data_IF_214702457329
#
_entry.id   IF_214702457329
#
_cell.length_a   1.000
_cell.length_b   1.000
_cell.length_c   1.000
_cell.angle_alpha   90.00
_cell.angle_beta   90.00
_cell.angle_gamma   90.00
#
_symmetry.space_group_name_H-M   'P 1'
#
loop_
_entity.id
_entity.type
_entity.pdbx_description
1 polymer ?
#
# COMPACT_ATOMS: atom_id res chain seq x y z
N UNK A 1 8.13 27.52 -6.90
CA UNK A 1 7.65 26.68 -7.18
C UNK A 1 8.35 25.19 -6.04
N UNK A 2 7.70 25.14 -5.24
CA UNK A 2 7.89 24.37 -3.97
C UNK A 2 6.79 23.33 -4.56
N UNK A 3 8.05 22.03 -4.89
CA UNK A 3 7.14 20.61 -5.04
C UNK A 3 6.31 20.37 -3.55
N UNK A 4 5.16 20.67 -3.24
CA UNK A 4 4.66 20.43 -2.38
C UNK A 4 5.23 19.13 -1.27
N UNK A 5 5.52 19.87 -0.17
CA UNK A 5 6.10 18.51 0.56
C UNK A 5 5.66 16.98 0.71
N UNK A 6 4.19 17.28 0.44
CA UNK A 6 3.37 16.58 0.33
C UNK A 6 3.05 15.08 -1.36
N UNK A 7 3.95 15.81 -1.95
CA UNK A 7 3.69 14.98 -3.22
C UNK A 7 5.56 13.99 -3.00
N UNK A 8 6.08 14.74 -2.55
CA UNK A 8 7.22 13.90 -1.88
C UNK A 8 6.85 12.93 -0.95
N UNK A 9 6.64 12.85 -0.16
CA UNK A 9 6.35 11.86 0.80
C UNK A 9 5.39 10.68 0.35
N UNK A 10 4.43 11.29 -0.62
CA UNK A 10 3.99 9.83 -1.45
C UNK A 10 5.09 9.13 -2.39
N UNK A 11 5.16 9.89 -2.78
CA UNK A 11 6.65 9.60 -4.27
C UNK A 11 7.65 8.50 -3.63
N UNK A 12 7.92 8.77 -2.45
CA UNK A 12 9.07 8.01 -1.82
C UNK A 12 8.72 7.21 -1.03
N UNK A 13 7.71 6.93 -0.54
CA UNK A 13 6.79 6.04 0.07
C UNK A 13 7.04 4.96 -0.94
N UNK A 14 6.24 5.47 -2.31
CA UNK A 14 6.22 4.41 -3.11
C UNK A 14 7.06 3.38 -3.84
N UNK A 15 9.05 4.29 -4.26
CA UNK A 15 9.65 4.01 -4.45
C UNK A 15 10.50 2.46 -3.49
N UNK A 16 9.85 3.15 -2.07
CA UNK A 16 10.27 2.41 -0.61
C UNK A 16 9.81 0.77 -1.14
N UNK A 17 7.97 0.79 -0.96
CA UNK A 17 7.53 -0.19 -1.78
C UNK A 17 7.89 -0.82 -3.03
N UNK A 18 8.57 -0.48 -3.84
CA UNK A 18 8.96 -0.61 -5.40
C UNK A 18 10.43 -1.33 -4.92
N UNK A 19 11.10 -1.35 -4.06
CA UNK A 19 12.67 -1.84 -3.41
C UNK A 19 12.17 -2.97 -2.83
N UNK A 20 11.29 -2.82 -2.32
CA UNK A 20 10.66 -3.98 -1.07
C UNK A 20 11.30 -3.53 0.22
N UNK A 21 11.26 -2.43 0.60
CA UNK A 21 11.71 -1.55 1.78
C UNK A 21 10.39 -1.39 2.67
N UNK A 22 9.34 -2.51 3.13
CA UNK A 22 8.09 -2.12 3.27
C UNK A 22 7.79 -1.47 5.13
N UNK A 23 9.35 -1.68 5.95
CA UNK A 23 8.50 -0.97 6.62
C UNK A 23 8.97 0.16 6.60
N UNK A 24 10.22 1.27 6.10
CA UNK A 24 10.49 2.22 5.77
C UNK A 24 9.44 2.77 5.27
N UNK A 25 8.79 2.11 3.66
CA UNK A 25 7.74 2.59 3.27
C UNK A 25 6.33 2.98 3.97
N UNK A 26 6.03 1.94 4.76
CA UNK A 26 5.28 2.30 5.82
C UNK A 26 5.50 3.82 6.85
N UNK A 27 6.52 3.93 7.84
CA UNK A 27 6.70 5.00 7.98
C UNK A 27 6.90 6.15 7.08
N UNK A 28 7.54 6.51 6.06
CA UNK A 28 6.93 7.25 5.14
C UNK A 28 5.38 7.96 5.09
N UNK A 29 4.76 6.42 4.29
CA UNK A 29 3.04 6.77 4.18
C UNK A 29 2.81 7.14 5.24
N UNK A 30 2.95 6.86 6.56
CA UNK A 30 2.09 7.03 7.99
C UNK A 30 2.61 8.27 8.12
N UNK A 31 3.60 9.07 7.65
CA UNK A 31 3.59 10.55 8.58
C UNK A 31 2.84 10.96 7.09
N UNK A 32 2.50 11.16 6.04
CA UNK A 32 1.77 11.51 5.12
C UNK A 32 0.38 11.58 5.28
N UNK A 33 -0.12 10.23 5.76
CA UNK A 33 -1.54 10.16 6.19
C UNK A 33 -2.11 10.96 7.37
N UNK A 34 -0.86 10.77 8.63
CA UNK A 34 -1.28 11.69 9.68
C UNK A 34 -1.50 13.35 9.07
N UNK A 35 -1.02 13.74 8.36
CA UNK A 35 -1.33 15.27 7.46
C UNK A 35 -2.16 15.30 6.40
N UNK A 36 -2.57 14.14 6.34
CA UNK A 36 -3.45 14.32 5.40
C UNK A 36 -5.14 15.20 4.94
N UNK A 37 -5.68 15.87 4.39
CA UNK A 37 -6.72 16.61 3.99
C UNK A 37 -7.70 14.97 4.11
N UNK A 38 -8.65 15.67 5.31
CA UNK A 38 -9.92 14.13 4.83
C UNK A 38 -10.22 13.34 3.58
N UNK A 39 -10.24 13.91 2.35
CA UNK A 39 -10.19 13.37 1.34
C UNK A 39 -9.09 12.46 1.17
N UNK A 40 -7.90 13.01 1.28
CA UNK A 40 -7.03 12.21 0.81
C UNK A 40 -6.19 10.88 1.98
N UNK A 41 -6.92 11.12 2.88
CA UNK A 41 -6.83 9.79 4.16
C UNK A 41 -7.12 8.97 4.10
N UNK A 42 -8.03 8.49 3.07
CA UNK A 42 -8.42 6.91 2.85
C UNK A 42 -7.27 5.72 1.87
N UNK A 43 -7.26 7.40 1.01
CA UNK A 43 -6.46 6.66 -0.02
C UNK A 43 -4.64 6.12 0.51
N UNK A 44 -4.16 7.43 1.29
CA UNK A 44 -2.70 6.73 2.04
C UNK A 44 -2.25 5.84 2.98
N UNK A 45 -4.02 5.91 3.63
CA UNK A 45 -3.72 5.02 4.48
C UNK A 45 -4.69 3.61 3.73
N UNK A 46 -4.93 3.35 2.52
CA UNK A 46 -4.81 2.31 1.58
C UNK A 46 -3.28 2.07 1.15
N UNK A 47 -2.40 2.60 0.69
CA UNK A 47 -1.08 2.32 0.68
C UNK A 47 -0.52 2.40 2.11
N UNK A 48 -0.68 2.47 3.00
CA UNK A 48 0.00 2.14 4.39
C UNK A 48 -0.21 0.60 4.57
N UNK A 49 -1.52 0.64 4.11
CA UNK A 49 -2.08 -1.37 4.38
C UNK A 49 -1.67 -2.35 3.48
N UNK A 50 -0.98 -1.47 2.23
CA UNK A 50 -0.42 -2.42 0.91
C UNK A 50 1.41 -2.64 1.88
N UNK A 51 1.85 -1.78 1.81
CA UNK A 51 3.21 -2.00 2.42
C UNK A 51 3.19 -2.81 3.79
N UNK A 52 2.41 -2.42 4.55
CA UNK A 52 2.25 -3.40 5.95
C UNK A 52 2.00 -5.28 5.51
N UNK A 53 1.21 -5.54 4.51
CA UNK A 53 0.52 -6.39 4.17
C UNK A 53 1.95 -7.23 3.92
N UNK A 54 2.78 -6.69 3.03
CA UNK A 54 4.25 -7.14 2.80
C UNK A 54 4.88 -7.29 3.25
N UNK A 55 4.79 -6.25 4.20
CA UNK A 55 5.95 -6.68 5.65
C UNK A 55 5.31 -7.94 6.61
N UNK A 56 4.22 -8.10 6.59
CA UNK A 56 3.42 -9.46 7.59
C UNK A 56 4.34 -10.44 6.92
N UNK A 57 3.48 -10.68 5.44
CA UNK A 57 4.50 -11.79 4.73
C UNK A 57 5.68 -11.86 4.70
N UNK A 58 6.68 -11.21 4.98
CA UNK A 58 7.92 -11.48 4.57
C UNK A 58 8.15 -11.70 6.52
N UNK A 59 7.36 -11.50 7.44
CA UNK A 59 8.07 -11.58 8.86
C UNK A 59 6.67 -13.52 8.86
N UNK A 60 6.48 -14.11 7.99
CA UNK A 60 5.80 -15.32 8.22
C UNK A 60 4.32 -14.76 8.81
N UNK A 61 3.58 -13.82 9.03
CA UNK A 61 2.44 -13.53 9.65
C UNK A 61 1.31 -13.49 9.11
N UNK A 62 0.96 -14.85 8.95
CA UNK A 62 -0.23 -14.67 8.02
C UNK A 62 -1.55 -14.18 8.06
N UNK A 63 -1.88 -13.91 9.49
CA UNK A 63 -3.51 -13.38 9.86
C UNK A 63 -3.19 -12.11 9.86
N UNK A 64 -1.82 -11.29 9.94
CA UNK A 64 -1.67 -10.04 9.68
C UNK A 64 -1.53 -10.15 8.48
N UNK A 65 -1.24 -10.38 7.53
CA UNK A 65 -0.85 -10.33 6.12
C UNK A 65 -2.67 -10.29 5.59
N UNK A 66 -3.03 -10.93 5.83
CA UNK A 66 -4.92 -11.58 5.43
C UNK A 66 -5.59 -10.34 5.47
N UNK A 67 -5.53 -9.37 6.80
CA UNK A 67 -6.10 -8.49 7.30
C UNK A 67 -5.74 -7.11 7.02
N UNK A 68 -4.72 -6.83 6.72
CA UNK A 68 -4.53 -5.60 5.91
C UNK A 68 -4.40 -6.01 4.44
N UNK A 69 -4.20 -6.59 3.53
CA UNK A 69 -4.89 -7.26 2.29
C UNK A 69 -6.17 -6.28 2.11
N UNK A 70 -7.06 -7.15 3.28
CA UNK A 70 -8.23 -6.87 3.24
C UNK A 70 -8.19 -5.08 3.36
N UNK A 71 -8.06 -4.56 4.52
CA UNK A 71 -7.76 -3.16 4.54
C UNK A 71 -7.40 -2.52 3.35
N UNK A 72 -6.93 -3.19 2.65
CA UNK A 72 -6.14 -2.05 1.36
C UNK A 72 -7.13 -2.18 0.51
N UNK A 73 -7.82 -3.08 -0.13
CA UNK A 73 -8.45 -3.50 -0.87
C UNK A 73 -9.94 -2.72 -0.65
N UNK A 74 -10.49 -2.52 0.59
CA UNK A 74 -11.27 -1.59 0.82
C UNK A 74 -11.32 0.10 0.76
N UNK A 75 -10.11 0.34 0.98
CA UNK A 75 -9.61 1.71 1.13
C UNK A 75 -9.39 2.36 -0.29
N UNK A 76 -8.48 1.30 -0.65
CA UNK A 76 -8.30 2.07 -2.34
C UNK A 76 -9.36 1.47 -3.47
N UNK A 77 -10.57 0.76 -3.10
CA UNK A 77 -11.24 0.48 -3.96
C UNK A 77 -11.94 1.52 -4.77
N UNK A 78 -12.73 2.86 -4.09
CA UNK A 78 -13.18 4.13 -4.20
C UNK A 78 -12.28 5.18 -5.14
N UNK A 79 -11.11 5.23 -5.60
CA UNK A 79 -10.05 5.65 -5.96
C UNK A 79 -9.65 5.11 -7.49
N UNK A 80 -10.35 4.32 -7.62
CA UNK A 80 -10.21 3.43 -9.24
C UNK A 80 -10.31 4.68 -10.29
N UNK A 81 -9.59 4.67 -11.59
CA UNK A 81 -8.81 3.77 -11.75
C UNK A 81 -7.40 4.20 -11.44
N UNK A 82 -7.42 5.40 -10.91
CA UNK A 82 -5.85 5.85 -11.12
C UNK A 82 -6.60 7.60 -10.12
N UNK A 83 -5.08 7.47 -9.18
CA UNK A 83 -5.52 8.36 -8.02
C UNK A 83 -4.05 8.81 -7.84
N UNK A 84 -4.14 10.53 -7.71
CA UNK A 84 -2.14 11.15 -7.69
C UNK A 84 -1.43 10.39 -8.09
N UNK A 85 -1.25 9.94 -9.68
CA UNK A 85 -0.31 9.19 -10.64
C UNK A 85 -0.38 7.55 -10.28
N UNK A 86 -0.88 7.53 -9.38
CA UNK A 86 -1.05 5.69 -8.76
C UNK A 86 -2.14 5.18 -9.69
N UNK A 87 -1.66 3.90 -10.43
CA UNK A 87 -2.28 3.09 -10.86
C UNK A 87 -3.37 2.35 -9.89
N UNK A 88 -4.25 2.69 -9.37
CA UNK A 88 -4.84 2.17 -8.31
C UNK A 88 -5.83 0.65 -8.97
N UNK A 89 -5.96 0.50 -9.89
CA UNK A 89 -6.62 -0.60 -10.95
C UNK A 89 -5.77 -1.73 -10.72
N UNK A 90 -4.08 -1.67 -11.08
CA UNK A 90 -3.05 -2.23 -10.92
C UNK A 90 -2.68 -2.30 -9.42
N UNK A 91 -2.79 -1.57 -8.88
CA UNK A 91 -2.70 -1.81 -7.12
C UNK A 91 -3.66 -2.63 -6.76
N UNK A 92 -4.81 -2.73 -6.43
CA UNK A 92 -5.98 -3.59 -6.23
C UNK A 92 -5.67 -5.06 -7.01
N UNK A 93 -5.37 -5.22 -8.22
CA UNK A 93 -5.47 -6.55 -9.05
C UNK A 93 -4.05 -6.99 -7.99
N UNK A 94 -3.23 -6.22 -7.53
CA UNK A 94 -1.51 -7.17 -7.13
C UNK A 94 -2.27 -7.64 -6.07
N UNK A 95 -3.26 -6.67 -4.77
CA UNK A 95 -3.31 -6.86 -4.04
C UNK A 95 -4.76 -8.36 -3.87
N UNK A 96 -5.99 -8.45 -4.97
CA UNK A 96 -6.05 -9.49 -5.33
C UNK A 96 -5.16 -10.89 -5.36
N UNK A 97 -4.24 -10.88 -6.33
CA UNK A 97 -3.50 -12.07 -6.26
C UNK A 97 -3.01 -12.04 -5.10
N UNK A 98 -2.40 -11.23 -4.15
CA UNK A 98 -1.70 -11.44 -3.04
C UNK A 98 -2.61 -12.13 -2.20
N UNK A 99 -3.96 -11.88 -2.06
CA UNK A 99 -5.07 -12.67 -1.38
C UNK A 99 -5.30 -14.39 -1.95
N UNK A 100 -4.85 -14.44 -2.61
CA UNK A 100 -4.79 -15.65 -3.42
C UNK A 100 -4.53 -16.44 -3.17
N UNK A 101 -2.68 -16.04 -3.26
CA UNK A 101 -1.57 -16.40 -2.50
C UNK A 101 -1.84 -17.12 -1.38
N UNK A 102 -2.00 -16.04 -0.46
CA UNK A 102 -2.14 -16.33 1.36
C UNK A 102 -3.57 -16.94 1.83
N UNK A 103 -4.64 -17.28 0.70
CA UNK A 103 -5.54 -18.38 0.70
C UNK A 103 -4.80 -19.79 0.85
N UNK A 104 -3.92 -19.97 -0.54
CA UNK A 104 -3.30 -20.62 -1.15
C UNK A 104 -1.93 -21.58 0.20
N UNK A 105 -1.96 -20.91 1.10
CA UNK A 105 -1.55 -21.20 2.47
C UNK A 105 0.33 -20.32 2.07
N UNK A 106 0.54 -19.75 0.87
CA UNK A 106 1.79 -19.11 0.75
C UNK A 106 2.05 -17.68 1.35
N UNK A 107 2.75 -17.49 1.80
CA UNK A 107 3.44 -15.93 1.68
C UNK A 107 4.48 -15.27 0.80
N UNK A 108 4.66 -15.89 -0.19
CA UNK A 108 5.76 -15.62 -0.87
C UNK A 108 5.01 -14.43 -2.49
N UNK A 109 4.33 -13.22 -1.65
CA UNK A 109 3.90 -12.51 -2.57
C UNK A 109 4.92 -11.84 -4.11
N UNK A 110 4.21 -11.76 -4.84
CA UNK A 110 5.13 -10.78 -6.11
C UNK A 110 4.97 -9.29 -5.44
N UNK A 111 5.76 -8.68 -5.88
CA UNK A 111 5.80 -6.92 -5.33
C UNK A 111 4.69 -6.55 -6.55
N UNK A 112 4.02 -5.93 -5.40
CA UNK A 112 2.67 -4.82 -5.76
C UNK A 112 3.19 -3.99 -6.91
N UNK A 113 2.32 -3.56 -8.08
CA UNK A 113 2.60 -3.13 -9.65
C UNK A 113 2.06 -1.13 -9.12
N UNK A 114 3.04 -1.09 -8.58
CA UNK A 114 3.12 0.23 -8.07
C UNK A 114 4.49 1.44 -9.16
#
# INVERSE_FOLDING_TARGET
MALDNREMGLERGLELIRAGEYFEAHEELEDEWRDAPAAERDFLQGLVHVAVAWLHAGRGNRPGCDRQLEKAARRLGPYRPAHRGVDVEAVLEGVRMAQEVVESGSLILSRPPL
#
